data_IF_381731636609
#
_entry.id   IF_381731636609
#
_cell.length_a   1.000
_cell.length_b   1.000
_cell.length_c   1.000
_cell.angle_alpha   90.00
_cell.angle_beta   90.00
_cell.angle_gamma   90.00
#
_symmetry.space_group_name_H-M   'P 1'
#
loop_
_entity.id
_entity.type
_entity.pdbx_description
1 polymer ?
#
# COMPACT_ATOMS: atom_id res chain seq x y z
N UNK A 1 11.09 -15.68 -10.47
CA UNK A 1 10.02 -14.38 -9.78
C UNK A 1 10.42 -14.74 -8.54
N UNK A 2 10.58 -13.45 -7.42
CA UNK A 2 9.61 -13.68 -6.30
C UNK A 2 9.23 -12.33 -5.68
N UNK A 3 8.61 -12.39 -4.54
CA UNK A 3 7.49 -11.46 -4.40
C UNK A 3 7.94 -11.20 -2.90
N UNK A 4 8.00 -10.11 -2.33
CA UNK A 4 8.06 -9.53 -0.94
C UNK A 4 6.47 -8.66 -0.62
N UNK A 5 6.07 -9.07 0.24
CA UNK A 5 5.35 -8.29 1.37
C UNK A 5 5.69 -6.70 1.86
N UNK A 6 5.76 -5.88 2.28
CA UNK A 6 6.03 -4.62 2.82
C UNK A 6 5.25 -4.21 4.07
N UNK A 7 4.16 -5.30 4.67
CA UNK A 7 3.86 -5.13 5.65
C UNK A 7 2.69 -4.00 5.96
N UNK A 8 1.21 -4.36 4.74
CA UNK A 8 0.18 -4.25 5.33
C UNK A 8 -0.57 -5.12 6.72
N UNK A 9 0.26 -6.15 7.09
CA UNK A 9 0.54 -7.01 8.16
C UNK A 9 1.30 -6.33 8.79
N UNK A 10 1.14 -6.17 10.43
CA UNK A 10 2.56 -5.59 11.42
C UNK A 10 2.73 -7.27 12.27
N UNK A 11 3.94 -7.73 12.56
CA UNK A 11 4.45 -8.48 13.55
C UNK A 11 3.58 -8.22 15.02
N UNK A 12 2.97 -8.57 15.84
CA UNK A 12 2.94 -8.47 17.01
C UNK A 12 4.06 -8.66 18.04
N UNK A 13 4.07 -7.67 18.76
CA UNK A 13 5.21 -7.61 19.99
C UNK A 13 4.59 -8.90 21.01
N UNK A 14 5.23 -10.40 21.05
CA UNK A 14 4.76 -10.97 22.32
C UNK A 14 5.11 -10.87 23.89
N UNK A 15 4.81 -11.53 24.81
CA UNK A 15 5.69 -10.85 25.87
C UNK A 15 7.04 -11.47 25.95
N UNK A 16 7.25 -12.63 25.22
CA UNK A 16 8.71 -13.20 25.09
C UNK A 16 9.38 -12.27 24.96
N UNK A 17 9.09 -11.94 23.56
CA UNK A 17 10.00 -10.57 23.35
C UNK A 17 10.72 -9.45 24.16
N UNK A 18 9.10 -9.56 24.76
CA UNK A 18 9.50 -7.78 25.01
C UNK A 18 10.61 -8.16 26.56
N UNK A 19 10.13 -9.48 27.10
CA UNK A 19 11.19 -10.33 28.10
C UNK A 19 12.47 -9.68 27.78
N UNK A 20 12.70 -10.47 26.15
CA UNK A 20 14.18 -10.18 25.85
C UNK A 20 14.72 -8.65 25.58
N UNK A 21 13.93 -7.92 25.31
CA UNK A 21 14.29 -6.46 25.03
C UNK A 21 14.13 -5.78 26.34
N UNK A 22 13.80 -6.45 27.58
CA UNK A 22 13.88 -5.18 28.38
C UNK A 22 14.91 -5.89 29.41
N UNK A 23 15.30 -6.62 29.28
CA UNK A 23 16.20 -7.35 30.22
C UNK A 23 17.42 -6.88 30.58
N UNK A 24 17.90 -5.49 29.75
CA UNK A 24 18.84 -4.73 29.80
C UNK A 24 18.47 -3.50 30.17
N UNK A 25 17.35 -2.97 30.12
CA UNK A 25 17.01 -1.84 30.25
C UNK A 25 16.82 -0.92 31.91
N UNK A 26 16.89 -0.14 32.27
CA UNK A 26 17.19 0.29 33.47
C UNK A 26 15.58 0.72 33.72
N UNK A 27 15.29 0.73 35.25
CA UNK A 27 14.00 1.15 35.71
C UNK A 27 12.94 1.95 34.81
N UNK A 28 13.67 3.39 34.85
CA UNK A 28 13.62 4.44 33.56
C UNK A 28 13.23 4.09 32.44
N UNK A 29 13.87 3.67 31.88
CA UNK A 29 13.90 3.16 30.61
C UNK A 29 12.09 2.63 29.98
N UNK A 30 12.48 1.11 30.87
CA UNK A 30 11.00 0.72 31.40
C UNK A 30 9.99 1.26 31.55
N UNK A 31 9.42 2.31 32.54
CA UNK A 31 8.65 3.18 32.24
C UNK A 31 8.67 4.13 31.41
N UNK A 32 9.37 4.59 30.63
CA UNK A 32 9.41 5.53 29.49
C UNK A 32 8.66 4.30 28.31
N UNK A 33 9.19 3.17 28.26
CA UNK A 33 8.39 2.28 27.53
C UNK A 33 7.08 1.68 27.60
N UNK A 34 6.66 1.89 28.91
CA UNK A 34 4.88 1.09 29.07
C UNK A 34 4.39 2.69 28.85
N UNK A 35 4.81 3.62 29.62
CA UNK A 35 4.33 4.94 29.08
C UNK A 35 3.86 5.68 28.03
N UNK A 36 4.96 5.21 26.49
CA UNK A 36 4.81 4.96 25.09
C UNK A 36 3.75 4.01 24.54
N UNK A 37 4.25 3.46 25.27
CA UNK A 37 3.06 1.87 25.09
C UNK A 37 1.51 2.24 24.99
N UNK A 38 1.69 2.60 26.24
CA UNK A 38 0.23 3.39 26.71
C UNK A 38 -0.73 4.48 26.24
N UNK A 39 0.03 5.66 25.63
CA UNK A 39 -0.26 6.47 25.15
C UNK A 39 -0.61 5.74 23.66
N UNK A 40 -0.02 5.49 22.83
CA UNK A 40 -0.23 4.55 21.67
C UNK A 40 -1.81 3.77 21.45
N UNK A 41 -2.19 2.86 22.20
CA UNK A 41 -2.90 1.94 22.35
C UNK A 41 -4.07 2.83 22.14
N UNK A 42 -4.34 4.31 22.87
CA UNK A 42 -5.32 5.29 22.91
C UNK A 42 -6.06 4.84 24.26
N UNK A 43 -5.98 5.17 25.23
CA UNK A 43 -6.25 4.88 26.42
C UNK A 43 -6.68 6.51 27.20
N UNK A 44 -7.62 6.44 27.63
CA UNK A 44 -8.42 7.83 27.97
C UNK A 44 -7.17 8.73 28.25
N UNK A 45 -7.37 9.64 28.83
CA UNK A 45 -6.28 10.42 29.36
C UNK A 45 -6.07 10.77 30.73
N UNK A 46 -7.27 9.94 31.07
CA UNK A 46 -7.89 10.31 32.78
C UNK A 46 -7.28 9.19 33.34
N UNK A 47 -7.39 7.80 32.52
CA UNK A 47 -6.65 6.60 32.94
C UNK A 47 -5.02 6.07 32.29
N UNK A 48 -4.77 6.52 31.56
CA UNK A 48 -3.19 6.86 31.26
C UNK A 48 -2.24 6.72 32.62
N UNK A 49 -2.44 7.52 33.39
CA UNK A 49 -1.41 7.10 34.88
C UNK A 49 -1.50 5.95 35.36
N UNK A 50 -2.85 5.37 35.63
CA UNK A 50 -2.71 3.97 36.51
C UNK A 50 -2.65 3.12 35.34
N UNK A 51 -2.96 2.87 34.28
CA UNK A 51 -2.77 1.71 33.59
C UNK A 51 -0.77 1.66 33.13
N UNK A 52 -0.56 2.80 33.01
CA UNK A 52 1.37 2.89 33.35
C UNK A 52 1.96 2.16 34.52
N UNK A 53 1.32 2.72 35.46
CA UNK A 53 1.60 2.33 36.56
C UNK A 53 1.81 0.43 36.65
N UNK A 54 0.34 0.30 36.35
CA UNK A 54 -0.01 -1.46 36.58
C UNK A 54 0.67 -1.79 35.46
N UNK A 55 0.96 -1.71 34.21
CA UNK A 55 1.61 -1.84 33.31
C UNK A 55 3.26 -2.17 33.87
N UNK A 56 3.83 -1.10 34.15
CA UNK A 56 5.36 -1.15 35.01
C UNK A 56 5.15 -2.07 36.37
N UNK A 57 4.43 -2.34 36.76
CA UNK A 57 4.47 -3.03 38.29
C UNK A 57 4.27 -4.50 37.68
N UNK A 58 3.52 -4.74 36.66
CA UNK A 58 3.84 -6.14 35.69
C UNK A 58 4.64 -6.53 35.23
N UNK A 59 5.03 -5.93 34.59
CA UNK A 59 6.61 -5.96 34.16
C UNK A 59 7.65 -6.44 35.55
N UNK A 60 8.07 -5.52 36.69
CA UNK A 60 8.60 -5.98 37.54
C UNK A 60 8.38 -6.70 38.72
N UNK A 61 7.17 -7.24 38.47
CA UNK A 61 6.99 -8.71 39.22
C UNK A 61 6.99 -9.89 38.59
N UNK A 62 7.58 -9.63 36.99
CA UNK A 62 8.10 -10.91 36.53
C UNK A 62 9.51 -11.36 36.81
N UNK A 63 10.36 -10.41 36.78
CA UNK A 63 11.53 -10.79 37.57
C UNK A 63 11.81 -11.59 38.68
N UNK A 64 10.06 -11.70 39.51
CA UNK A 64 10.56 -12.47 40.69
C UNK A 64 9.84 -14.37 40.17
N UNK A 65 8.73 -14.19 39.82
CA UNK A 65 7.83 -15.21 39.34
C UNK A 65 7.40 -15.51 37.89
N UNK A 66 7.53 -16.61 37.88
CA UNK A 66 6.86 -17.40 36.47
C UNK A 66 5.13 -17.38 36.02
N UNK A 67 4.72 -17.93 34.70
CA UNK A 67 4.81 -17.25 33.91
C UNK A 67 3.52 -16.28 33.57
N UNK A 68 3.78 -15.37 33.22
CA UNK A 68 2.97 -14.10 33.28
C UNK A 68 1.79 -13.85 32.75
N UNK A 69 1.97 -14.22 30.76
CA UNK A 69 1.45 -14.79 29.82
C UNK A 69 -0.18 -14.90 29.99
N UNK A 70 -0.70 -15.87 30.77
CA UNK A 70 -2.09 -15.98 30.94
C UNK A 70 -2.65 -14.86 31.96
N UNK A 71 -2.01 -14.15 32.70
CA UNK A 71 -2.68 -13.51 33.91
C UNK A 71 -2.72 -12.30 33.25
N UNK A 72 -1.99 -11.42 32.01
CA UNK A 72 -1.65 -10.29 31.15
C UNK A 72 -3.10 -10.45 30.43
N UNK A 73 -2.92 -11.32 29.82
CA UNK A 73 -4.41 -11.40 28.23
C UNK A 73 -5.37 -12.02 29.20
N UNK A 74 -5.59 -12.84 30.51
CA UNK A 74 -6.91 -12.78 31.20
C UNK A 74 -7.11 -11.07 31.44
N UNK A 75 -6.34 -10.31 32.35
CA UNK A 75 -6.42 -8.93 32.49
C UNK A 75 -6.83 -8.05 30.76
N UNK A 76 -6.60 -8.06 30.21
CA UNK A 76 -6.71 -7.15 29.02
C UNK A 76 -7.86 -7.51 28.26
N UNK A 77 -8.38 -9.37 28.59
CA UNK A 77 -9.40 -10.08 27.85
C UNK A 77 -10.79 -9.43 28.95
N UNK A 78 -10.70 -9.32 30.04
CA UNK A 78 -11.26 -8.59 30.62
C UNK A 78 -11.98 -7.31 30.86
N UNK A 79 -10.79 -6.51 31.09
CA UNK A 79 -11.34 -5.04 30.89
C UNK A 79 -11.47 -4.70 29.54
N UNK A 80 -11.04 -5.27 28.10
CA UNK A 80 -11.89 -4.65 27.07
C UNK A 80 -11.36 -5.81 26.21
N UNK A 81 -12.87 -6.38 25.65
CA UNK A 81 -13.17 -7.32 24.08
C UNK A 81 -12.54 -6.55 22.93
N UNK A 82 -11.84 -5.75 23.00
CA UNK A 82 -11.47 -4.57 21.92
C UNK A 82 -9.65 -4.61 21.99
N UNK A 83 -9.54 -4.41 23.21
CA UNK A 83 -7.95 -4.29 23.42
C UNK A 83 -6.93 -5.25 22.83
N UNK A 84 -6.91 -6.39 23.01
CA UNK A 84 -6.22 -7.89 22.24
C UNK A 84 -6.23 -7.64 20.77
N UNK A 85 -6.87 -6.93 20.02
CA UNK A 85 -6.16 -6.63 18.65
C UNK A 85 -5.46 -6.02 18.69
N UNK A 86 -5.28 -4.90 19.27
CA UNK A 86 -4.13 -3.86 18.91
C UNK A 86 -3.02 -4.20 19.83
N UNK A 87 -1.59 -5.76 19.70
CA UNK A 87 -0.36 -5.50 20.04
C UNK A 87 0.15 -4.33 19.29
N UNK A 88 0.99 -3.73 19.77
CA UNK A 88 1.95 -2.62 19.09
C UNK A 88 2.91 -3.95 18.60
N UNK A 89 2.97 -3.06 17.16
CA UNK A 89 3.91 -4.04 16.01
C UNK A 89 5.45 -4.02 16.27
N UNK A 90 5.65 -5.38 16.64
CA UNK A 90 7.23 -5.26 16.61
C UNK A 90 8.05 -3.94 15.82
N UNK A 91 9.13 -3.59 16.50
CA UNK A 91 10.13 -2.59 15.58
C UNK A 91 10.86 -3.29 14.87
N UNK A 92 11.66 -2.61 13.98
CA UNK A 92 12.56 -3.10 13.28
C UNK A 92 14.07 -3.74 14.83
N UNK A 93 14.35 -1.92 15.36
CA UNK A 93 15.40 -2.82 16.57
C UNK A 93 15.07 -3.55 17.39
N UNK A 94 13.54 -3.85 17.56
CA UNK A 94 13.35 -5.21 18.75
C UNK A 94 13.47 -5.79 18.10
N UNK A 95 13.03 -6.72 16.57
CA UNK A 95 13.75 -7.52 15.97
C UNK A 95 15.21 -7.65 15.73
N UNK A 96 16.01 -6.54 15.95
CA UNK A 96 17.50 -7.10 15.23
C UNK A 96 18.02 -7.61 17.06
N UNK A 97 17.25 -7.16 18.00
CA UNK A 97 17.85 -7.62 19.24
C UNK A 97 17.11 -9.01 19.65
N UNK A 98 16.00 -9.58 19.32
CA UNK A 98 15.82 -10.88 19.71
C UNK A 98 16.51 -11.83 18.60
N UNK A 99 17.20 -11.36 17.23
CA UNK A 99 17.67 -12.28 16.75
C UNK A 99 19.29 -11.98 16.88
N UNK A 100 19.51 -10.90 17.23
CA UNK A 100 20.77 -10.95 17.72
C UNK A 100 21.63 -12.15 17.69
N UNK A 101 22.98 -12.00 16.85
CA UNK A 101 23.79 -13.53 16.68
C UNK A 101 22.85 -14.45 15.55
N UNK A 102 22.31 -13.99 15.18
CA UNK A 102 21.43 -15.00 13.99
C UNK A 102 21.89 -14.61 12.69
N UNK A 103 21.99 -15.43 11.82
CA UNK A 103 22.54 -15.24 10.36
C UNK A 103 21.32 -14.50 9.68
N UNK A 104 21.22 -13.76 8.57
CA UNK A 104 20.28 -13.35 7.62
C UNK A 104 19.07 -14.04 7.53
N UNK A 105 19.60 -15.68 6.79
CA UNK A 105 18.65 -16.70 6.98
C UNK A 105 17.94 -16.79 7.61
N UNK A 106 18.63 -17.20 9.26
CA UNK A 106 17.89 -17.68 10.02
C UNK A 106 16.68 -16.48 10.76
N UNK A 107 17.22 -15.39 10.97
CA UNK A 107 16.04 -14.19 11.14
C UNK A 107 14.79 -13.84 9.82
N UNK A 108 15.11 -14.22 9.28
CA UNK A 108 14.44 -14.61 8.03
C UNK A 108 13.19 -15.70 7.87
N UNK A 109 13.73 -16.81 8.56
CA UNK A 109 12.74 -17.96 9.06
C UNK A 109 12.18 -17.62 9.94
N UNK A 110 12.64 -17.24 10.78
CA UNK A 110 11.87 -16.39 12.33
C UNK A 110 10.99 -15.60 12.42
N UNK A 111 11.21 -15.25 11.40
CA UNK A 111 10.26 -13.75 10.61
C UNK A 111 9.03 -14.43 10.15
N UNK A 112 9.24 -15.33 9.07
CA UNK A 112 8.54 -16.18 8.60
C UNK A 112 7.66 -17.08 9.64
N UNK A 113 7.98 -17.65 10.02
CA UNK A 113 7.63 -18.51 11.20
C UNK A 113 6.46 -17.41 11.88
N UNK A 114 6.90 -16.44 12.38
CA UNK A 114 6.28 -15.85 13.36
C UNK A 114 4.87 -15.23 12.48
N UNK A 115 5.27 -14.60 10.92
CA UNK A 115 4.25 -14.16 10.31
C UNK A 115 2.91 -15.70 9.84
N UNK A 116 3.65 -16.76 9.90
CA UNK A 116 2.87 -17.92 9.69
C UNK A 116 1.45 -18.60 10.89
N UNK A 117 1.83 -18.22 12.24
CA UNK A 117 1.13 -17.78 12.67
C UNK A 117 -0.09 -17.10 13.16
N UNK A 118 0.14 -15.73 12.30
CA UNK A 118 -0.96 -14.91 12.63
C UNK A 118 -2.17 -15.72 11.56
N UNK A 119 -2.96 -14.99 12.40
CA UNK A 119 -4.04 -15.94 11.99
C UNK A 119 -5.28 -14.56 11.21
N UNK A 120 -4.27 -13.47 10.55
CA UNK A 120 -4.79 -12.47 9.68
C UNK A 120 -4.44 -13.25 8.46
N UNK A 121 -5.09 -13.13 7.26
CA UNK A 121 -5.32 -13.38 6.14
C UNK A 121 -4.50 -12.46 5.13
N UNK A 122 -3.46 -12.96 4.53
CA UNK A 122 -1.83 -11.91 3.73
C UNK A 122 -3.14 -11.85 2.26
N UNK A 123 -3.77 -10.97 2.22
CA UNK A 123 -4.72 -10.88 0.91
C UNK A 123 -4.04 -10.15 -0.37
N UNK A 124 -2.63 -9.90 -0.63
CA UNK A 124 -1.99 -9.50 -1.08
C UNK A 124 -1.03 -10.89 -1.98
N UNK A 125 -0.66 -12.23 -0.72
CA UNK A 125 -0.15 -13.11 -1.14
C UNK A 125 -1.21 -13.86 -2.06
N UNK A 126 -2.68 -13.72 -1.41
CA UNK A 126 -3.48 -14.64 -1.50
C UNK A 126 -3.86 -14.10 -3.83
N UNK A 127 -3.76 -12.55 -4.14
CA UNK A 127 -3.83 -11.98 -5.16
C UNK A 127 -2.80 -12.16 -5.77
N UNK A 128 -1.53 -12.21 -5.85
CA UNK A 128 -0.48 -12.63 -6.42
C UNK A 128 -0.23 -14.57 -6.61
N UNK A 129 -0.59 -15.01 -5.60
CA UNK A 129 -0.63 -16.53 -6.27
C UNK A 129 -1.78 -17.12 -7.20
N UNK A 130 -3.22 -15.92 -6.58
CA UNK A 130 -4.09 -16.60 -7.98
C UNK A 130 -3.94 -15.88 -9.49
N UNK A 131 -3.04 -15.35 -9.65
CA UNK A 131 -2.66 -14.54 -10.52
C UNK A 131 -1.33 -14.92 -11.47
N UNK A 132 -0.43 -15.18 -10.76
CA UNK A 132 0.42 -15.06 -11.01
C UNK A 132 1.14 -16.31 -10.69
N UNK A 133 1.95 -17.19 -11.85
CA UNK A 133 2.53 -19.09 -11.90
C UNK A 133 3.76 -18.64 -10.22
N UNK A 134 3.70 -18.22 -9.67
CA UNK A 134 4.27 -18.38 -8.15
C UNK A 134 3.65 -19.35 -7.36
N UNK A 135 4.88 -19.65 -6.93
CA UNK A 135 4.80 -20.96 -5.01
C UNK A 135 5.31 -20.21 -3.89
N UNK A 136 4.86 -20.48 -2.97
CA UNK A 136 5.27 -20.27 -1.55
C UNK A 136 6.51 -20.26 -1.42
N UNK A 137 7.95 -20.56 -1.65
CA UNK A 137 9.21 -20.62 -1.64
C UNK A 137 9.56 -19.35 -2.56
N UNK A 138 8.56 -18.73 -3.40
CA UNK A 138 9.13 -17.31 -4.37
C UNK A 138 8.34 -16.28 -3.74
N UNK A 139 7.37 -16.68 -2.45
CA UNK A 139 6.96 -15.60 -1.49
C UNK A 139 7.78 -15.36 -0.38
N UNK A 140 7.77 -13.52 -0.05
CA UNK A 140 8.61 -13.78 1.13
C UNK A 140 7.64 -12.61 1.38
N UNK A 141 7.56 -12.93 3.33
CA UNK A 141 6.59 -12.12 4.17
C UNK A 141 6.70 -10.67 4.41
N UNK A 142 8.42 -10.35 4.21
CA UNK A 142 8.64 -9.16 5.18
C UNK A 142 10.31 -8.52 4.26
N UNK A 143 9.82 -7.46 3.39
CA UNK A 143 11.11 -6.83 2.44
C UNK A 143 12.18 -6.73 3.54
N UNK A 144 12.03 -6.35 4.90
CA UNK A 144 13.18 -6.08 5.88
C UNK A 144 13.92 -6.70 6.18
N UNK A 145 13.56 -8.16 6.06
CA UNK A 145 14.22 -9.43 6.50
C UNK A 145 14.39 -10.04 5.64
N UNK A 146 14.09 -10.23 4.07
CA UNK A 146 14.20 -10.80 3.01
C UNK A 146 16.01 -10.69 3.15
N UNK A 147 16.57 -12.18 2.56
CA UNK A 147 18.04 -11.78 1.95
C UNK A 147 17.93 -12.38 0.70
N UNK A 148 18.52 -10.86 -0.06
CA UNK A 148 18.63 -11.02 -1.29
C UNK A 148 19.84 -11.72 -2.29
N UNK A 149 20.74 -12.14 -1.14
CA UNK A 149 22.18 -12.10 -1.49
C UNK A 149 22.07 -13.70 -2.23
N UNK A 150 21.80 -14.58 -2.09
CA UNK A 150 21.41 -16.11 -2.86
C UNK A 150 20.94 -15.64 -4.49
N UNK A 151 20.19 -14.37 -4.95
CA UNK A 151 20.03 -13.80 -6.01
C UNK A 151 20.64 -12.64 -6.37
N UNK A 152 22.11 -12.39 -6.04
CA UNK A 152 23.54 -11.77 -6.73
C UNK A 152 23.75 -12.33 -8.23
N UNK A 153 23.36 -11.33 -8.99
CA UNK A 153 23.76 -11.52 -10.50
C UNK A 153 22.98 -12.01 -11.20
N UNK A 154 21.36 -12.60 -10.74
CA UNK A 154 20.55 -13.66 -11.59
C UNK A 154 19.55 -13.07 -11.77
N UNK A 155 19.08 -11.63 -11.48
CA UNK A 155 17.80 -10.81 -11.60
C UNK A 155 18.25 -9.88 -12.46
N UNK A 156 16.92 -10.22 -13.75
CA UNK A 156 17.35 -8.96 -15.02
C UNK A 156 16.47 -7.58 -14.43
N UNK A 157 15.89 -8.11 -14.03
CA UNK A 157 14.50 -7.04 -13.85
C UNK A 157 14.21 -6.87 -12.32
N UNK A 158 14.20 -5.87 -11.74
CA UNK A 158 13.51 -5.71 -10.36
C UNK A 158 12.60 -4.35 -9.97
N UNK A 159 11.50 -4.84 -10.00
CA UNK A 159 10.19 -3.54 -9.83
C UNK A 159 10.00 -3.48 -8.06
N UNK A 160 9.55 -2.63 -7.86
CA UNK A 160 9.33 -2.29 -6.83
C UNK A 160 9.51 -0.54 -6.26
N UNK A 161 8.38 -0.20 -5.20
CA UNK A 161 8.25 1.04 -4.83
C UNK A 161 8.16 1.07 -3.21
N UNK A 162 8.43 2.53 -2.48
CA UNK A 162 8.30 1.80 -1.20
C UNK A 162 7.10 2.99 -1.27
N UNK A 163 6.48 3.11 0.43
CA UNK A 163 4.92 3.77 0.64
C UNK A 163 4.81 4.67 0.49
N UNK A 164 3.94 5.76 0.05
CA UNK A 164 3.81 7.07 -0.24
C UNK A 164 3.87 7.61 1.06
N UNK A 165 3.35 7.61 2.90
CA UNK A 165 2.52 7.66 3.70
C UNK A 165 3.33 8.65 3.92
N UNK A 166 4.73 8.76 4.28
CA UNK A 166 5.84 9.79 4.87
C UNK A 166 6.11 10.60 3.55
N UNK A 167 5.46 10.41 2.19
CA UNK A 167 5.74 11.72 1.11
C UNK A 167 4.57 12.44 0.91
N UNK A 168 3.36 11.89 1.07
CA UNK A 168 2.35 12.16 0.50
C UNK A 168 1.62 13.39 1.14
N UNK A 169 0.79 14.53 0.33
CA UNK A 169 0.02 15.46 0.81
C UNK A 169 -0.79 15.31 2.12
N UNK A 170 -1.05 14.23 2.10
CA UNK A 170 -2.29 13.65 3.28
C UNK A 170 -1.59 12.89 4.41
N UNK A 171 0.14 12.84 4.47
CA UNK A 171 0.81 12.25 5.49
C UNK A 171 1.09 13.08 6.28
N UNK A 172 1.73 12.83 7.52
CA UNK A 172 2.43 13.45 8.37
C UNK A 172 3.82 13.73 7.54
N UNK A 173 4.02 14.98 7.26
CA UNK A 173 5.04 15.46 6.95
C UNK A 173 6.32 15.34 8.09
N UNK A 174 7.37 14.12 7.93
CA UNK A 174 8.43 13.78 9.02
C UNK A 174 9.78 13.94 8.07
N UNK A 175 9.82 13.94 7.31
CA UNK A 175 11.27 14.61 6.81
C UNK A 175 12.80 13.42 6.93
N UNK A 176 13.23 13.89 6.67
CA UNK A 176 14.76 13.23 6.29
C UNK A 176 14.56 11.64 7.34
N UNK A 177 14.04 12.11 8.79
CA UNK A 177 14.61 11.08 9.61
C UNK A 177 13.80 9.62 9.51
N UNK A 178 12.15 10.13 8.65
CA UNK A 178 11.38 9.07 8.43
C UNK A 178 12.18 8.32 7.41
N UNK A 179 12.57 9.30 6.40
CA UNK A 179 13.41 8.44 5.21
C UNK A 179 14.55 6.92 5.58
N UNK A 180 15.31 7.46 6.65
CA UNK A 180 16.14 6.38 7.14
C UNK A 180 15.84 5.22 8.23
N UNK A 181 14.68 5.32 8.12
CA UNK A 181 14.02 3.78 8.76
C UNK A 181 12.83 3.72 7.72
N UNK A 182 12.99 4.37 6.89
CA UNK A 182 11.48 3.78 5.62
C UNK A 182 11.65 2.51 4.83
N UNK A 183 11.21 1.64 4.38
CA UNK A 183 11.10 0.52 3.09
C UNK A 183 11.62 0.97 1.93
N UNK A 184 11.95 2.21 1.75
CA UNK A 184 12.44 2.34 0.72
C UNK A 184 14.46 2.47 0.95
N UNK A 185 15.01 2.07 2.36
CA UNK A 185 16.41 1.84 2.32
C UNK A 185 16.71 0.16 2.33
N UNK A 186 15.44 -0.70 2.47
CA UNK A 186 15.47 -2.14 2.72
C UNK A 186 15.61 -2.28 0.69
N UNK A 187 14.22 -1.57 0.05
CA UNK A 187 14.44 -1.84 -1.60
C UNK A 187 15.70 -1.30 -1.88
N UNK A 188 16.78 -0.43 -1.29
CA UNK A 188 18.29 -0.06 -1.73
C UNK A 188 19.15 -1.04 -1.51
N UNK A 189 18.60 -1.52 0.13
CA UNK A 189 19.68 -2.68 0.41
C UNK A 189 19.24 -4.05 -0.19
N UNK A 190 18.32 -4.40 -0.88
CA UNK A 190 17.76 -5.13 -1.82
C UNK A 190 18.64 -5.28 -3.33
N UNK A 191 18.29 -3.92 -3.65
CA UNK A 191 19.48 -4.11 -4.84
C UNK A 191 21.15 -3.98 -4.70
N UNK A 192 21.47 -3.05 -3.71
CA UNK A 192 23.15 -3.85 -3.39
C UNK A 192 23.39 -5.28 -3.29
N UNK A 193 22.48 -6.39 -2.56
CA UNK A 193 22.41 -7.32 -2.24
C UNK A 193 22.48 -8.46 -3.66
N UNK A 194 21.14 -7.88 -4.04
CA UNK A 194 20.74 -8.92 -5.68
C UNK A 194 21.69 -8.30 -6.81
N UNK A 195 22.04 -7.16 -7.01
CA UNK A 195 22.79 -6.71 -8.01
C UNK A 195 21.88 -6.89 -9.38
N UNK A 196 20.90 -6.80 -9.55
CA UNK A 196 19.99 -7.10 -10.83
C UNK A 196 19.95 -6.04 -11.80
N UNK A 197 20.36 -6.54 -13.38
CA UNK A 197 21.15 -5.93 -14.33
C UNK A 197 20.18 -4.42 -14.51
N UNK A 198 18.48 -4.07 -14.06
CA UNK A 198 18.29 -3.17 -14.12
C UNK A 198 17.04 -3.36 -13.06
N UNK A 199 16.87 -2.11 -12.45
CA UNK A 199 15.65 -2.02 -11.28
C UNK A 199 14.77 -1.06 -12.12
N UNK A 200 13.65 -0.98 -11.61
CA UNK A 200 12.39 -0.26 -11.51
C UNK A 200 11.93 0.47 -10.53
N UNK A 201 11.87 1.75 -9.94
CA UNK A 201 11.18 2.15 -8.79
C UNK A 201 10.54 3.22 -8.61
N UNK A 202 9.00 3.23 -8.26
CA UNK A 202 7.64 3.92 -8.80
C UNK A 202 7.47 4.47 -7.50
N UNK A 203 6.93 5.91 -7.40
CA UNK A 203 6.36 6.34 -6.47
C UNK A 203 5.55 7.63 -6.57
N UNK A 204 4.99 8.22 -5.63
CA UNK A 204 4.00 9.16 -6.24
C UNK A 204 4.86 10.72 -6.57
N UNK A 205 4.57 11.27 -7.57
CA UNK A 205 5.04 12.66 -8.21
C UNK A 205 5.28 13.49 -6.77
N UNK A 206 5.02 13.74 -6.14
CA UNK A 206 4.90 14.70 -4.69
C UNK A 206 6.56 14.46 -3.78
N UNK A 207 7.03 12.75 -3.97
CA UNK A 207 8.08 12.28 -3.68
C UNK A 207 9.51 13.52 -4.21
N UNK A 208 9.61 13.81 -4.94
CA UNK A 208 10.39 15.13 -5.32
C UNK A 208 10.67 16.63 -4.89
N UNK A 209 9.42 16.80 -4.17
CA UNK A 209 8.87 18.06 -3.70
C UNK A 209 8.96 18.24 -2.34
N UNK A 210 9.43 16.91 -1.94
CA UNK A 210 8.94 16.74 -0.39
C UNK A 210 9.92 17.26 0.30
N UNK A 211 9.58 17.82 1.86
CA UNK A 211 10.86 18.46 2.38
C UNK A 211 11.72 19.34 1.24
N UNK A 212 10.80 20.04 0.59
CA UNK A 212 11.31 21.26 -0.34
C UNK A 212 12.78 21.02 -1.45
N UNK A 213 12.61 19.22 -1.34
CA UNK A 213 13.83 18.12 -2.48
C UNK A 213 14.33 17.94 -2.17
N UNK A 214 14.80 18.08 -0.52
CA UNK A 214 15.78 17.24 0.34
C UNK A 214 15.42 15.74 0.44
N UNK A 215 14.53 15.27 0.36
CA UNK A 215 14.11 13.78 0.39
C UNK A 215 14.45 13.33 -0.32
N UNK A 216 13.80 14.06 -2.19
CA UNK A 216 14.54 13.29 -3.62
C UNK A 216 15.95 13.57 -3.20
N UNK A 217 17.13 14.36 -3.14
CA UNK A 217 18.15 14.54 -3.29
C UNK A 217 18.75 13.17 -2.56
N UNK A 218 18.19 13.16 -0.91
CA UNK A 218 18.96 11.81 0.16
C UNK A 218 18.63 10.71 -1.11
N UNK A 219 17.58 10.38 -1.71
CA UNK A 219 17.28 9.28 -1.92
C UNK A 219 18.00 9.07 -3.34
N UNK A 220 18.29 10.29 -4.34
CA UNK A 220 19.13 10.18 -5.76
C UNK A 220 20.80 9.75 -5.24
N UNK A 221 21.32 10.35 -4.19
CA UNK A 221 22.61 9.72 -3.40
C UNK A 221 22.63 8.81 -3.14
N UNK A 222 21.65 7.87 -2.44
CA UNK A 222 21.10 6.59 -2.17
C UNK A 222 21.94 5.37 -3.77
N UNK A 223 20.57 6.22 -4.89
CA UNK A 223 20.69 5.36 -6.23
C UNK A 223 21.82 5.46 -6.74
N UNK A 224 22.52 6.37 -6.72
CA UNK A 224 24.05 7.09 -7.35
C UNK A 224 25.23 6.01 -6.25
N UNK A 225 25.09 5.82 -5.45
CA UNK A 225 25.80 4.92 -4.59
C UNK A 225 26.01 3.22 -5.02
N UNK A 226 24.70 3.23 -5.44
CA UNK A 226 24.97 1.85 -5.48
C UNK A 226 25.51 1.12 -6.65
N UNK A 227 26.18 1.70 -7.71
CA UNK A 227 26.62 1.69 -8.91
C UNK A 227 25.58 1.53 -10.07
N UNK A 228 24.64 2.21 -10.24
CA UNK A 228 23.90 2.27 -11.23
C UNK A 228 23.92 3.41 -11.94
N UNK A 229 23.62 3.63 -13.23
CA UNK A 229 23.32 4.60 -14.13
C UNK A 229 21.56 4.69 -14.16
N UNK A 230 21.41 5.90 -13.70
CA UNK A 230 19.90 6.36 -13.19
C UNK A 230 19.67 7.56 -13.91
N UNK A 231 18.12 6.75 -14.33
CA UNK A 231 17.47 7.65 -14.90
C UNK A 231 15.82 8.05 -14.47
N UNK A 232 15.14 9.30 -14.43
CA UNK A 232 14.35 9.65 -13.59
C UNK A 232 12.86 10.28 -14.67
N UNK A 233 11.99 10.20 -14.82
CA UNK A 233 10.76 11.07 -15.35
C UNK A 233 9.66 10.90 -14.37
N UNK A 234 8.62 11.90 -14.55
CA UNK A 234 7.17 11.81 -14.03
C UNK A 234 6.51 11.09 -15.50
N UNK A 235 5.35 10.41 -15.41
CA UNK A 235 5.05 9.93 -16.56
C UNK A 235 3.80 9.48 -15.92
N UNK A 236 2.63 9.95 -16.75
CA UNK A 236 1.21 10.62 -16.58
C UNK A 236 0.22 8.81 -17.33
N UNK A 237 -0.26 8.46 -17.06
CA UNK A 237 -1.29 7.24 -17.65
C UNK A 237 -1.65 7.81 -18.83
N UNK A 238 -2.51 8.46 -18.69
CA UNK A 238 -2.96 9.64 -19.90
C UNK A 238 -2.33 9.56 -21.34
N UNK A 239 -1.05 9.70 -20.97
CA UNK A 239 0.01 9.48 -21.43
C UNK A 239 1.00 8.28 -22.72
N UNK A 240 0.06 7.46 -22.44
CA UNK A 240 0.10 5.78 -22.30
C UNK A 240 -1.34 5.17 -23.00
N UNK A 241 -1.92 6.18 -23.69
CA UNK A 241 -3.12 5.99 -23.92
C UNK A 241 -4.37 5.69 -22.74
N UNK A 242 -3.55 5.72 -21.74
CA UNK A 242 -4.92 5.05 -20.42
C UNK A 242 -6.10 6.19 -19.93
N UNK A 243 -7.01 5.97 -19.81
CA UNK A 243 -7.89 6.93 -19.53
C UNK A 243 -7.95 7.71 -18.04
N UNK A 244 -6.87 7.78 -17.27
CA UNK A 244 -6.54 8.32 -16.21
C UNK A 244 -5.63 8.89 -15.69
N UNK A 245 -6.17 10.26 -15.18
CA UNK A 245 -5.07 11.55 -14.43
C UNK A 245 -3.87 10.53 -13.55
N UNK A 246 -3.19 10.02 -13.78
CA UNK A 246 -2.56 9.06 -12.52
C UNK A 246 -0.87 9.00 -12.95
N UNK A 247 -0.07 10.91 -12.59
CA UNK A 247 0.95 10.77 -12.85
C UNK A 247 2.11 9.76 -11.77
N UNK A 248 2.97 9.68 -12.19
CA UNK A 248 4.00 8.79 -11.23
C UNK A 248 5.25 8.97 -11.35
N UNK A 249 6.18 9.02 -10.61
CA UNK A 249 7.75 9.12 -10.84
C UNK A 249 8.11 7.86 -11.01
N UNK A 250 8.72 7.68 -11.82
CA UNK A 250 9.62 6.51 -12.03
C UNK A 250 11.14 6.24 -12.56
N UNK A 251 11.90 5.65 -11.70
CA UNK A 251 13.28 6.20 -11.58
C UNK A 251 13.60 4.51 -12.44
N UNK A 252 15.01 4.80 -13.20
CA UNK A 252 15.29 3.05 -13.70
C UNK A 252 16.87 3.32 -13.52
N UNK A 253 17.29 2.16 -13.26
CA UNK A 253 18.92 2.00 -12.85
C UNK A 253 19.03 1.22 -13.78
N UNK A 254 20.00 1.58 -14.31
CA UNK A 254 21.03 0.35 -14.77
C UNK A 254 22.60 0.28 -14.64
N UNK A 255 22.86 -1.10 -14.35
CA UNK A 255 23.63 -1.78 -14.10
C UNK A 255 24.92 -1.10 -14.77
N UNK A 256 26.19 -0.27 -14.44
CA UNK A 256 27.21 0.22 -15.39
C UNK A 256 27.33 -0.89 -16.37
N UNK A 257 27.72 -2.31 -16.19
CA UNK A 257 28.52 -2.75 -17.26
C UNK A 257 27.75 -2.90 -18.57
N UNK A 258 26.24 -2.84 -18.14
CA UNK A 258 25.30 -2.91 -19.22
C UNK A 258 24.84 -1.37 -20.03
N UNK A 259 24.97 -0.80 -19.61
CA UNK A 259 24.92 0.69 -19.99
C UNK A 259 25.55 0.85 -20.91
N UNK A 260 24.96 0.80 -21.98
CA UNK A 260 25.88 0.35 -23.18
C UNK A 260 25.63 1.92 -24.26
N UNK A 261 24.61 2.47 -24.08
CA UNK A 261 23.23 3.71 -24.60
C UNK A 261 22.93 4.36 -23.83
N UNK A 262 22.70 5.92 -23.97
CA UNK A 262 22.00 6.73 -23.50
C UNK A 262 20.12 5.70 -23.68
N UNK A 263 19.71 6.15 -22.47
CA UNK A 263 17.94 5.39 -22.53
C UNK A 263 17.65 6.68 -22.55
N UNK A 264 16.53 6.31 -23.32
CA UNK A 264 15.08 7.46 -23.50
C UNK A 264 13.78 6.78 -23.13
N UNK A 265 13.42 7.51 -22.13
CA UNK A 265 11.62 6.85 -21.64
C UNK A 265 11.06 7.05 -22.83
N UNK A 266 9.60 6.02 -22.92
CA UNK A 266 8.97 6.41 -24.08
C UNK A 266 8.39 7.26 -24.13
N UNK A 267 7.72 7.19 -25.27
CA UNK A 267 7.13 8.77 -26.12
C UNK A 267 5.90 8.68 -25.40
N UNK A 268 5.35 9.73 -25.14
CA UNK A 268 3.69 10.01 -25.27
C UNK A 268 3.09 9.55 -26.87
N UNK A 269 2.15 9.06 -25.72
CA UNK A 269 0.59 8.07 -26.98
C UNK A 269 -0.48 9.06 -27.06
N UNK A 270 -0.95 9.33 -27.91
CA UNK A 270 -2.11 9.81 -28.42
C UNK A 270 -3.34 8.63 -27.27
N UNK A 271 -4.24 10.42 -26.65
CA UNK A 271 -5.12 9.22 -25.36
C UNK A 271 -6.33 9.03 -26.47
N UNK A 272 -6.61 7.81 -26.99
CA UNK A 272 -7.80 7.71 -27.79
C UNK A 272 -8.86 6.94 -27.08
N UNK A 273 -8.43 6.11 -25.75
CA UNK A 273 -9.75 5.84 -24.86
C UNK A 273 -10.31 6.04 -23.87
N UNK A 274 -11.49 5.95 -24.01
CA UNK A 274 -12.22 6.63 -22.86
C UNK A 274 -12.45 5.39 -21.40
N UNK A 275 -12.86 5.85 -20.25
CA UNK A 275 -13.16 5.05 -19.25
C UNK A 275 -14.63 4.29 -19.57
N UNK A 276 -15.34 4.72 -20.49
CA UNK A 276 -16.65 4.15 -20.11
C UNK A 276 -16.20 2.88 -21.17
N UNK A 277 -14.97 2.47 -21.78
CA UNK A 277 -14.78 0.96 -22.77
C UNK A 277 -14.27 0.49 -21.40
N UNK A 278 -14.35 0.69 -20.20
CA UNK A 278 -13.41 -0.03 -18.97
C UNK A 278 -14.72 -0.59 -17.99
N UNK A 279 -15.70 -0.23 -18.68
CA UNK A 279 -16.89 -0.66 -17.48
C UNK A 279 -17.57 -1.74 -17.94
N UNK A 280 -17.81 -2.45 -17.28
CA UNK A 280 -18.35 -4.14 -17.03
C UNK A 280 -19.39 -3.95 -17.88
N UNK A 281 -19.79 -4.87 -19.24
CA UNK A 281 -20.62 -5.08 -19.52
C UNK A 281 -22.01 -6.15 -19.54
N UNK A 282 -22.87 -5.48 -18.52
CA UNK A 282 -23.19 -6.46 -17.67
C UNK A 282 -24.53 -6.04 -17.00
N UNK A 283 -25.29 -6.09 -16.48
CA UNK A 283 -25.78 -5.84 -14.80
C UNK A 283 -24.83 -5.74 -13.89
N UNK A 284 -25.09 -4.42 -13.07
CA UNK A 284 -24.36 -4.51 -12.11
C UNK A 284 -25.36 -3.99 -11.06
N UNK A 285 -24.46 -5.07 -9.85
CA UNK A 285 -25.33 -5.45 -8.51
C UNK A 285 -25.67 -4.26 -7.72
N UNK A 286 -27.01 -4.32 -7.00
CA UNK A 286 -27.74 -3.22 -6.49
C UNK A 286 -26.54 -2.51 -5.32
N UNK A 287 -26.17 -3.47 -4.47
CA UNK A 287 -25.00 -3.27 -4.08
C UNK A 287 -23.89 -1.45 -4.50
N UNK A 288 -23.79 -1.85 -5.71
CA UNK A 288 -22.87 -0.46 -6.43
C UNK A 288 -23.63 0.98 -6.50
N UNK A 289 -25.24 0.96 -6.20
CA UNK A 289 -25.63 1.86 -6.53
C UNK A 289 -26.09 2.73 -5.45
N UNK A 290 -26.40 4.12 -5.27
CA UNK A 290 -26.47 4.84 -4.15
C UNK A 290 -27.79 5.37 -3.64
N UNK A 291 -28.07 5.74 -2.55
CA UNK A 291 -29.19 6.06 -2.14
C UNK A 291 -29.48 7.49 -2.05
N UNK A 292 -30.36 8.06 -1.63
CA UNK A 292 -30.38 9.64 -2.22
C UNK A 292 -29.36 10.38 -1.83
N UNK A 293 -28.74 10.61 -0.47
CA UNK A 293 -27.81 11.38 0.42
C UNK A 293 -26.50 10.79 -0.31
N UNK A 294 -26.10 9.95 -1.17
CA UNK A 294 -25.23 9.41 -1.98
C UNK A 294 -25.59 10.03 -3.16
N UNK A 295 -26.63 9.97 -3.92
CA UNK A 295 -26.59 10.45 -5.18
C UNK A 295 -26.81 12.21 -5.38
N UNK A 296 -27.12 12.55 -4.32
CA UNK A 296 -27.52 14.32 -3.91
C UNK A 296 -25.90 14.58 -4.00
N UNK A 297 -25.03 14.14 -3.22
CA UNK A 297 -23.89 14.23 -2.68
C UNK A 297 -22.80 14.27 -4.36
N UNK A 298 -22.73 13.68 -4.88
CA UNK A 298 -21.93 12.85 -6.39
C UNK A 298 -22.41 13.93 -7.39
N UNK A 299 -23.89 14.35 -7.21
CA UNK A 299 -24.42 15.38 -8.37
C UNK A 299 -24.54 16.25 -8.06
N UNK A 300 -24.60 17.10 -6.71
CA UNK A 300 -24.40 18.50 -6.67
C UNK A 300 -23.20 19.34 -6.75
N UNK A 301 -22.98 20.23 -7.30
CA UNK A 301 -22.01 21.02 -7.31
C UNK A 301 -21.24 21.75 -6.56
N UNK A 302 -22.11 22.18 -5.48
CA UNK A 302 -21.84 23.11 -4.40
C UNK A 302 -21.26 22.78 -3.93
N UNK A 303 -20.70 21.71 -3.10
CA UNK A 303 -19.84 21.53 -2.04
C UNK A 303 -18.99 20.67 -2.32
N UNK A 304 -18.80 19.99 -3.24
CA UNK A 304 -17.77 18.63 -2.75
C UNK A 304 -16.63 18.91 -4.56
N UNK A 305 -16.70 19.73 -5.17
CA UNK A 305 -16.71 19.94 -6.68
C UNK A 305 -14.84 19.10 -6.84
N UNK A 306 -14.08 18.83 -5.91
CA UNK A 306 -13.05 18.34 -5.90
C UNK A 306 -12.63 17.21 -5.41
N UNK A 307 -13.72 16.28 -4.90
CA UNK A 307 -13.60 15.23 -4.18
C UNK A 307 -14.61 14.20 -4.88
N UNK A 308 -15.99 14.40 -5.59
CA UNK A 308 -16.42 13.52 -6.59
C UNK A 308 -16.23 13.76 -7.94
N UNK A 309 -16.36 13.26 -8.96
CA UNK A 309 -16.60 13.51 -10.47
C UNK A 309 -17.81 12.35 -11.18
N UNK A 310 -18.28 12.62 -12.01
CA UNK A 310 -19.39 11.97 -12.62
C UNK A 310 -19.17 11.79 -13.99
N UNK A 311 -18.75 10.61 -14.30
CA UNK A 311 -19.21 10.11 -16.07
C UNK A 311 -18.03 10.98 -16.92
N UNK A 312 -16.82 10.94 -15.98
CA UNK A 312 -15.63 11.57 -16.86
C UNK A 312 -15.21 10.59 -17.76
N UNK A 313 -14.69 10.87 -19.33
CA UNK A 313 -14.50 10.49 -20.77
C UNK A 313 -12.81 9.99 -19.71
N UNK A 314 -12.20 10.68 -19.00
CA UNK A 314 -10.86 10.28 -18.38
C UNK A 314 -11.06 10.80 -16.56
N UNK A 315 -10.55 10.01 -16.37
CA UNK A 315 -10.55 9.79 -14.77
C UNK A 315 -9.87 10.01 -13.53
N UNK A 316 -9.98 10.32 -12.56
CA UNK A 316 -8.68 10.82 -11.61
C UNK A 316 -7.59 9.65 -11.33
N UNK A 317 -7.26 9.90 -10.63
CA UNK A 317 -6.01 8.93 -9.89
C UNK A 317 -6.80 8.28 -8.89
N UNK A 318 -7.06 6.93 -9.15
CA UNK A 318 -7.67 6.10 -8.26
C UNK A 318 -6.98 5.94 -7.37
N UNK A 319 -7.47 5.76 -5.49
CA UNK A 319 -6.77 5.88 -4.55
C UNK A 319 -7.11 4.54 -3.50
N UNK A 320 -6.32 4.28 -2.62
CA UNK A 320 -6.83 2.94 -1.99
C UNK A 320 -8.44 3.13 -1.49
N UNK A 321 -9.08 4.43 -0.77
CA UNK A 321 -10.17 4.14 -0.05
C UNK A 321 -11.32 5.31 -0.96
N UNK A 322 -11.17 5.47 -2.29
CA UNK A 322 -11.93 6.81 -2.89
C UNK A 322 -13.79 6.23 -2.81
N UNK A 323 -13.82 4.77 -2.97
CA UNK A 323 -15.20 4.55 -2.81
C UNK A 323 -15.53 4.71 -1.63
N UNK A 324 -15.23 4.57 -0.65
CA UNK A 324 -15.48 4.01 0.71
C UNK A 324 -15.96 5.96 1.27
N UNK A 325 -15.48 6.88 0.77
CA UNK A 325 -15.89 8.07 1.59
C UNK A 325 -16.56 8.97 0.37
N UNK A 326 -17.28 8.44 -0.58
CA UNK A 326 -17.59 9.37 -1.83
C UNK A 326 -16.83 10.48 -2.54
N UNK A 327 -15.55 10.10 -3.34
CA UNK A 327 -14.17 10.68 -3.22
C UNK A 327 -14.13 10.04 -4.65
N UNK A 328 -13.50 10.46 -5.70
CA UNK A 328 -13.28 9.89 -6.86
C UNK A 328 -14.42 10.00 -7.93
N UNK A 329 -14.37 9.06 -8.80
CA UNK A 329 -14.98 9.06 -9.83
C UNK A 329 -15.99 8.05 -10.05
N UNK A 330 -17.35 8.67 -10.14
CA UNK A 330 -18.76 7.94 -10.06
C UNK A 330 -19.19 7.65 -10.89
N UNK A 331 -20.68 6.93 -11.21
CA UNK A 331 -21.42 7.36 -12.98
C UNK A 331 -22.55 7.34 -12.57
N UNK A 332 -23.67 8.00 -12.85
CA UNK A 332 -24.97 8.44 -13.45
C UNK A 332 -25.49 7.55 -14.70
N UNK A 333 -26.03 7.17 -14.51
CA UNK A 333 -26.85 6.02 -15.55
C UNK A 333 -27.92 6.75 -16.17
N UNK A 334 -28.64 6.55 -17.17
CA UNK A 334 -29.94 6.64 -17.79
C UNK A 334 -29.58 6.07 -19.34
N UNK A 335 -30.79 5.11 -19.87
CA UNK A 335 -32.08 4.64 -19.16
C UNK A 335 -31.71 3.76 -17.80
N UNK A 336 -32.32 4.62 -16.93
CA UNK A 336 -32.60 2.87 -15.41
C UNK A 336 -32.26 1.38 -15.77
N UNK A 337 -31.51 0.88 -14.98
CA UNK A 337 -30.91 -0.32 -15.44
C UNK A 337 -32.41 -1.47 -14.99
N UNK A 338 -32.87 -2.45 -16.24
CA UNK A 338 -33.83 -2.87 -16.24
C UNK A 338 -33.82 -4.30 -14.96
N UNK A 339 -32.76 -4.77 -14.60
CA UNK A 339 -32.96 -5.26 -12.97
C UNK A 339 -33.06 -4.72 -11.99
N UNK A 340 -32.89 -3.69 -12.07
CA UNK A 340 -33.39 -2.57 -10.40
C UNK A 340 -34.82 -3.28 -9.59
N UNK A 341 -34.06 -3.20 -8.63
CA UNK A 341 -35.30 -4.24 -7.74
C UNK A 341 -35.19 -3.71 -6.36
N UNK A 342 -33.80 -2.95 -5.63
CA UNK A 342 -33.69 -2.61 -4.42
C UNK A 342 -34.18 -0.89 -4.21
N UNK A 343 -35.92 -1.15 -3.42
CA UNK A 343 -35.95 -0.05 -3.13
C UNK A 343 -34.68 1.13 -2.39
N UNK A 344 -33.72 0.97 -2.10
CA UNK A 344 -32.76 1.55 -1.50
C UNK A 344 -32.09 2.62 -2.32
N UNK A 345 -32.18 2.18 -3.44
CA UNK A 345 -31.45 3.12 -4.78
C UNK A 345 -32.53 4.11 -4.98
N UNK A 346 -31.83 5.10 -5.03
CA UNK A 346 -32.14 6.76 -5.47
C UNK A 346 -32.64 6.73 -6.67
N UNK A 347 -33.88 6.99 -7.09
CA UNK A 347 -33.90 7.66 -8.73
C UNK A 347 -33.94 9.08 -8.25
N UNK A 348 -33.02 9.65 -8.98
CA UNK A 348 -33.00 11.39 -8.75
C UNK A 348 -33.01 11.95 -10.58
N UNK A 349 -33.11 13.37 -10.32
CA UNK A 349 -33.12 13.83 -11.62
C UNK A 349 -31.95 14.52 -12.14
N UNK A 350 -31.17 14.12 -13.20
CA UNK A 350 -30.07 14.02 -13.66
C UNK A 350 -30.05 15.18 -15.20
N UNK A 351 -28.86 16.08 -15.38
CA UNK A 351 -28.70 17.05 -16.62
C UNK A 351 -27.69 16.30 -17.18
N UNK A 352 -27.10 15.61 -18.03
CA UNK A 352 -26.16 14.69 -19.27
C UNK A 352 -25.80 15.72 -20.34
N UNK A 353 -26.26 17.18 -20.23
CA UNK A 353 -25.84 17.70 -20.82
C UNK A 353 -25.94 17.45 -22.34
N UNK A 354 -26.54 16.70 -22.81
CA UNK A 354 -26.92 16.49 -24.13
C UNK A 354 -28.09 16.68 -24.60
N UNK A 355 -28.96 18.07 -24.26
CA UNK A 355 -30.02 18.78 -24.55
C UNK A 355 -31.02 18.22 -24.38
N UNK A 356 -31.27 17.39 -23.79
CA UNK A 356 -32.55 16.50 -23.35
C UNK A 356 -33.19 16.94 -21.99
N UNK A 357 -32.47 17.88 -21.31
CA UNK A 357 -32.86 17.90 -20.30
C UNK A 357 -32.63 17.58 -18.49
N UNK A 358 -33.13 17.54 -17.79
CA UNK A 358 -33.19 16.64 -16.75
C UNK A 358 -34.14 15.48 -16.86
N UNK A 359 -33.58 14.19 -16.90
CA UNK A 359 -34.18 12.76 -16.88
C UNK A 359 -34.25 11.91 -15.40
N UNK A 360 -34.63 11.14 -15.29
CA UNK A 360 -34.56 10.14 -14.14
C UNK A 360 -33.61 8.86 -14.43
N UNK A 361 -32.26 9.28 -13.59
CA UNK A 361 -31.02 8.39 -13.57
C UNK A 361 -31.01 7.86 -11.85
N UNK A 362 -29.91 7.40 -12.08
CA UNK A 362 -29.44 6.48 -10.47
C UNK A 362 -27.92 6.96 -10.55
N UNK A 363 -27.36 6.55 -9.79
CA UNK A 363 -25.70 6.67 -9.34
C UNK A 363 -25.40 5.89 -8.78
N UNK A 364 -24.23 5.58 -9.02
CA UNK A 364 -23.23 4.27 -8.66
C UNK A 364 -21.99 4.93 -8.37
N UNK A 365 -20.98 3.79 -7.61
CA UNK A 365 -20.04 3.07 -7.56
C UNK A 365 -19.41 2.63 -8.68
N UNK A 366 -18.47 2.95 -9.25
CA UNK A 366 -17.22 2.12 -9.87
C UNK A 366 -17.48 0.74 -9.16
N UNK A 367 -17.47 -0.35 -10.02
CA UNK A 367 -16.89 -1.55 -9.30
C UNK A 367 -15.37 -2.27 -9.15
N UNK A 368 -15.30 -3.14 -8.03
CA UNK A 368 -13.91 -3.37 -8.09
C UNK A 368 -13.67 -4.05 -9.63
N UNK A 369 -14.30 -4.37 -10.43
CA UNK A 369 -13.72 -5.03 -11.31
C UNK A 369 -13.31 -3.79 -12.52
N UNK A 370 -14.68 -2.90 -12.53
CA UNK A 370 -14.04 -1.65 -13.18
C UNK A 370 -12.98 -0.92 -12.79
N UNK A 371 -12.62 -0.83 -11.09
CA UNK A 371 -11.18 -0.26 -10.70
C UNK A 371 -10.09 -1.10 -11.50
N UNK A 372 -10.37 -1.77 -11.25
CA UNK A 372 -8.97 -3.46 -12.08
C UNK A 372 -8.93 -2.50 -13.24
N UNK A 373 -10.12 -2.65 -14.08
CA UNK A 373 -9.78 -2.26 -15.83
C UNK A 373 -9.27 -1.15 -16.16
N UNK A 374 -9.63 -0.01 -15.67
CA UNK A 374 -9.11 1.30 -15.16
C UNK A 374 -7.63 1.59 -14.53
N UNK A 375 -7.13 0.24 -14.15
CA UNK A 375 -5.47 -0.16 -13.72
C UNK A 375 -5.02 -0.59 -14.83
N UNK A 376 -5.40 -1.27 -15.57
CA UNK A 376 -5.01 -1.56 -17.16
C UNK A 376 -4.92 -3.18 -16.58
N UNK A 377 -5.42 -4.14 -15.52
CA UNK A 377 -5.68 -5.15 -15.87
C UNK A 377 -7.00 -5.44 -16.37
N UNK A 378 -6.86 -7.02 -16.87
CA UNK A 378 -8.08 -7.35 -18.24
C UNK A 378 -8.73 -8.13 -17.16
N UNK A 379 -10.00 -9.01 -17.81
CA UNK A 379 -11.06 -9.72 -17.27
C UNK A 379 -10.29 -10.82 -16.85
N UNK A 380 -9.08 -11.49 -17.19
CA UNK A 380 -8.45 -12.76 -16.63
C UNK A 380 -7.78 -12.17 -15.20
N UNK A 381 -7.59 -11.18 -15.09
CA UNK A 381 -7.05 -11.08 -13.54
C UNK A 381 -8.23 -11.23 -12.52
N UNK A 382 -7.82 -12.58 -11.71
CA UNK A 382 -8.43 -13.04 -10.78
C UNK A 382 -8.65 -12.02 -9.40
N UNK A 383 -9.78 -11.25 -9.09
CA UNK A 383 -10.09 -10.62 -7.99
C UNK A 383 -10.58 -11.81 -6.64
N UNK A 384 -10.05 -12.08 -5.84
CA UNK A 384 -10.13 -13.00 -4.96
C UNK A 384 -10.77 -12.38 -3.18
N UNK A 385 -10.46 -11.47 -3.49
CA UNK A 385 -10.31 -10.78 -1.96
C UNK A 385 -12.00 -10.01 -1.60
N UNK A 386 -12.39 -9.39 -0.74
CA UNK A 386 -13.54 -8.48 -0.81
C UNK A 386 -13.67 -7.22 -1.35
N UNK A 387 -14.71 -6.54 -1.64
CA UNK A 387 -14.91 -5.14 -2.58
C UNK A 387 -14.03 -4.19 -1.94
N UNK A 388 -13.59 -3.88 -0.28
CA UNK A 388 -12.96 -3.17 -0.15
C UNK A 388 -11.60 -3.26 -0.24
N UNK A 389 -10.92 -4.18 0.02
CA UNK A 389 -9.41 -4.77 -0.53
C UNK A 389 -8.80 -4.77 -1.66
N UNK A 390 -10.33 -5.21 -2.74
CA UNK A 390 -10.06 -4.94 -4.13
C UNK A 390 -10.08 -3.59 -4.08
N UNK A 391 -10.73 -2.85 -4.15
CA UNK A 391 -10.62 -1.42 -4.36
C UNK A 391 -8.98 -0.92 -3.79
N UNK A 392 -8.67 -1.46 -2.37
CA UNK A 392 -7.26 -0.89 -2.05
C UNK A 392 -6.29 -1.79 -2.96
N UNK A 393 -6.53 -2.63 -3.45
CA UNK A 393 -5.34 -3.36 -4.71
C UNK A 393 -5.49 -2.42 -5.81
N UNK A 394 -6.58 -2.12 -6.46
CA UNK A 394 -6.29 -1.16 -7.43
C UNK A 394 -5.73 0.49 -7.35
N UNK A 395 -6.22 0.71 -5.95
CA UNK A 395 -5.40 2.55 -5.86
C UNK A 395 -4.09 2.20 -5.63
N UNK A 396 -3.46 1.45 -4.72
CA UNK A 396 -2.18 0.74 -4.52
C UNK A 396 -1.32 0.27 -5.86
N UNK A 397 -1.74 0.04 -7.01
CA UNK A 397 -1.54 -0.61 -8.10
C UNK A 397 -0.61 0.73 -9.14
N UNK A 398 0.26 0.04 -9.69
CA UNK A 398 0.95 0.59 -10.62
C UNK A 398 -0.43 0.33 -12.08
N UNK A 399 -0.15 1.59 -12.55
CA UNK A 399 -0.94 1.27 -14.14
C UNK A 399 -0.59 0.51 -15.01
N UNK A 400 -0.86 -0.90 -15.96
CA UNK A 400 -0.32 -1.61 -16.36
C UNK A 400 0.46 -1.26 -17.96
N UNK A 401 -0.60 -0.48 -18.14
CA UNK A 401 0.00 -0.01 -19.80
C UNK A 401 1.67 0.98 -19.43
N UNK A 402 1.52 2.01 -18.81
CA UNK A 402 2.45 2.81 -17.99
C UNK A 402 3.85 1.60 -18.09
N UNK A 403 3.87 0.56 -17.39
CA UNK A 403 4.76 -0.55 -16.75
C UNK A 403 5.20 -0.81 -18.17
N UNK A 404 4.16 -1.58 -19.10
CA UNK A 404 4.94 -2.02 -20.13
C UNK A 404 4.96 -1.57 -20.87
N UNK A 405 4.92 -0.14 -20.86
CA UNK A 405 5.79 0.70 -21.94
C UNK A 405 7.82 0.76 -21.71
N UNK A 406 7.38 0.65 -20.74
CA UNK A 406 8.83 0.87 -19.68
C UNK A 406 9.82 -0.16 -19.81
N UNK A 407 8.39 -1.14 -19.56
CA UNK A 407 9.99 -2.58 -19.68
C UNK A 407 10.30 -2.82 -21.46
N UNK A 408 9.18 -2.31 -21.96
CA UNK A 408 9.54 -2.22 -23.57
C UNK A 408 10.76 -1.71 -23.85
N UNK A 409 10.86 -0.55 -23.34
CA UNK A 409 11.66 0.48 -23.33
C UNK A 409 13.61 -0.06 -23.21
N UNK A 410 13.15 -0.82 -22.03
CA UNK A 410 14.75 -1.41 -21.12
C UNK A 410 15.16 -2.70 -21.85
N UNK A 411 14.07 -3.79 -22.65
CA UNK A 411 14.69 -4.61 -22.93
C UNK A 411 15.89 -5.29 -23.82
N UNK A 412 15.97 -3.80 -24.53
CA UNK A 412 17.20 -4.06 -25.58
C UNK A 412 18.20 -3.78 -24.77
N UNK A 413 18.72 -3.70 -23.60
CA UNK A 413 19.81 -3.23 -22.40
C UNK A 413 20.12 -4.59 -21.37
N UNK A 414 18.97 -5.23 -22.12
CA UNK A 414 19.32 -7.22 -21.56
C UNK A 414 19.51 -7.95 -21.96
N UNK A 415 18.97 -7.64 -23.23
CA UNK A 415 19.01 -8.92 -24.62
C UNK A 415 20.49 -9.22 -25.31
#
# INVERSE_FOLDING_TARGET
MFACDNGERELPLTFGDLSQIIQDMSEKQIFDYCSNYINKIGVKKEFRKIEIDNLFQLIQIREKFFPLEPVIIKYYKEKRKSAVKHLLPITQEQINTITDGMSTKQREEFVNRRYAQLKERNYVKDAYIANYKINDSQWHEDIRFFDANEFNNKIDILVGGSPCQSFSNYGKKLGLEDVRGTLFYDYARIIKESRPKIFIYENVENVTKNDGGKTWEVMFDVWQSLGYHIEWAILDAKDYNHPQLRSRLFLIGFREDIFTKPYTFPPKMELTHRSTEYLEAGPIDDIYYLGKKGFEWITTPSKNLRRSRVNQDVIGCETANQQDNWIGDFRVEHPLPHHYTDTRIYVGQFDFGDGNGRVDAVGRKMTPRECMNLMGFDDTFKIVVNDSIAYRHAGNSIVVPVLKELIKSIIPYIS
#
